data_IF_787297948816
#
_entry.id   IF_787297948816
#
_cell.length_a   1.000
_cell.length_b   1.000
_cell.length_c   1.000
_cell.angle_alpha   90.00
_cell.angle_beta   90.00
_cell.angle_gamma   90.00
#
_symmetry.space_group_name_H-M   'P 1'
#
loop_
_entity.id
_entity.type
_entity.pdbx_description
1 polymer ?
#
# COMPACT_ATOMS: atom_id res chain seq x y z
N UNK A 1 23.21 -19.99 3.94
CA UNK A 1 23.13 -21.15 2.78
C UNK A 1 23.94 -21.26 2.96
N UNK A 2 24.29 -23.14 3.18
CA UNK A 2 25.26 -24.13 2.87
C UNK A 2 26.04 -24.48 1.61
N UNK A 3 24.80 -24.32 0.57
CA UNK A 3 24.98 -24.59 -1.16
C UNK A 3 24.69 -23.92 -1.53
N UNK A 4 25.47 -22.65 -2.27
CA UNK A 4 25.31 -21.88 -3.09
C UNK A 4 24.68 -21.99 -4.60
N UNK A 5 25.24 -23.03 -5.17
CA UNK A 5 25.07 -23.45 -6.52
C UNK A 5 23.37 -23.67 -6.24
N UNK A 6 22.84 -25.08 -5.19
CA UNK A 6 21.60 -25.41 -5.16
C UNK A 6 20.78 -24.14 -4.47
N UNK A 7 21.15 -23.41 -3.68
CA UNK A 7 20.57 -22.20 -3.66
C UNK A 7 19.86 -21.73 -5.40
N UNK A 8 20.83 -20.66 -5.82
CA UNK A 8 20.66 -20.17 -6.94
C UNK A 8 19.92 -21.03 -8.12
N UNK A 9 20.63 -22.26 -8.12
CA UNK A 9 19.48 -23.40 -8.62
C UNK A 9 17.55 -23.13 -8.34
N UNK A 10 17.51 -23.44 -7.08
CA UNK A 10 16.37 -23.24 -6.56
C UNK A 10 15.25 -22.32 -6.58
N UNK A 11 16.27 -21.07 -6.32
CA UNK A 11 15.77 -19.44 -6.40
C UNK A 11 15.15 -19.03 -7.67
N UNK A 12 16.15 -19.05 -9.07
CA UNK A 12 15.50 -19.77 -10.10
C UNK A 12 14.68 -19.79 -10.75
N UNK A 13 14.20 -21.48 -10.00
CA UNK A 13 13.38 -21.96 -10.48
C UNK A 13 11.71 -21.69 -9.84
N UNK A 14 11.75 -20.95 -8.26
CA UNK A 14 10.82 -20.44 -8.28
C UNK A 14 10.32 -18.91 -8.24
N UNK A 15 11.81 -18.40 -8.82
CA UNK A 15 11.13 -16.81 -8.90
C UNK A 15 10.53 -16.57 -10.70
N UNK A 16 11.00 -18.15 -11.59
CA UNK A 16 10.34 -18.01 -12.75
C UNK A 16 8.84 -18.55 -12.49
N UNK A 17 8.11 -18.95 -11.42
CA UNK A 17 6.78 -19.05 -11.38
C UNK A 17 6.17 -18.65 -10.35
N UNK A 18 6.76 -17.60 -9.47
CA UNK A 18 5.94 -17.20 -8.25
C UNK A 18 6.81 -15.92 -8.16
N UNK A 19 6.80 -14.96 -7.25
CA UNK A 19 7.29 -13.64 -6.69
C UNK A 19 7.86 -14.37 -5.25
N UNK A 20 9.29 -13.89 -5.30
CA UNK A 20 10.25 -14.31 -4.12
C UNK A 20 10.57 -12.63 -3.39
N UNK A 21 10.23 -12.81 -1.95
CA UNK A 21 10.52 -12.28 -1.25
C UNK A 21 11.57 -12.39 -0.33
N UNK A 22 12.86 -11.59 -0.27
CA UNK A 22 14.39 -11.76 0.63
C UNK A 22 14.35 -11.11 1.25
N UNK A 23 14.17 -11.58 2.79
CA UNK A 23 14.61 -10.20 4.06
C UNK A 23 15.93 -11.36 4.32
N UNK A 24 16.67 -10.48 4.39
CA UNK A 24 18.74 -10.85 4.50
C UNK A 24 18.85 -10.28 6.16
N UNK A 25 19.39 -11.11 6.98
CA UNK A 25 19.96 -11.08 7.74
C UNK A 25 21.77 -10.56 7.68
N UNK A 26 22.64 -10.00 8.58
CA UNK A 26 23.50 -9.95 8.48
C UNK A 26 24.20 -8.90 7.50
N UNK A 27 23.39 -7.72 7.39
CA UNK A 27 24.13 -6.29 6.35
C UNK A 27 25.27 -5.53 6.84
N UNK A 28 24.94 -5.47 8.16
CA UNK A 28 25.73 -4.63 9.21
C UNK A 28 26.95 -5.41 9.74
N UNK A 29 27.98 -4.76 9.84
CA UNK A 29 29.14 -5.59 11.02
C UNK A 29 28.68 -6.32 11.99
N UNK A 30 28.07 -5.77 12.56
CA UNK A 30 27.21 -6.06 13.75
C UNK A 30 26.47 -7.15 14.09
N UNK A 31 25.65 -7.22 12.67
CA UNK A 31 24.77 -8.38 12.14
C UNK A 31 25.72 -9.56 11.54
N UNK A 32 26.92 -8.96 11.07
CA UNK A 32 27.58 -10.53 10.40
C UNK A 32 28.27 -11.31 11.57
N UNK A 33 28.58 -9.98 12.68
CA UNK A 33 29.53 -10.98 13.40
C UNK A 33 28.33 -11.93 14.51
N UNK A 34 27.00 -11.44 14.47
CA UNK A 34 25.71 -11.84 15.48
C UNK A 34 25.83 -13.17 14.74
N UNK A 35 25.72 -13.21 13.32
CA UNK A 35 25.11 -14.25 12.61
C UNK A 35 26.29 -15.46 12.25
N UNK A 36 27.28 -15.04 12.78
CA UNK A 36 28.81 -15.72 12.78
C UNK A 36 28.67 -16.79 13.53
N UNK A 37 28.44 -15.51 15.11
CA UNK A 37 28.64 -16.31 16.22
C UNK A 37 27.12 -17.66 16.63
N UNK A 38 26.26 -17.18 16.08
CA UNK A 38 24.90 -18.23 16.10
C UNK A 38 24.79 -19.03 15.18
N UNK A 39 25.47 -19.23 13.93
CA UNK A 39 25.73 -20.22 12.78
C UNK A 39 26.86 -20.58 12.77
N UNK A 40 28.34 -20.50 13.29
CA UNK A 40 29.70 -20.63 12.93
C UNK A 40 30.05 -20.63 11.17
N UNK A 41 29.19 -20.05 10.10
CA UNK A 41 29.53 -19.52 9.12
C UNK A 41 29.40 -18.22 8.49
N UNK A 42 30.50 -18.18 7.43
CA UNK A 42 30.97 -16.99 6.91
C UNK A 42 29.54 -16.33 6.45
N UNK A 43 29.45 -15.04 6.67
CA UNK A 43 28.65 -15.01 6.20
C UNK A 43 28.56 -14.20 4.47
N UNK A 44 28.19 -14.39 3.73
CA UNK A 44 28.25 -13.82 2.43
C UNK A 44 28.38 -12.62 1.95
N UNK A 45 29.12 -12.30 1.17
CA UNK A 45 29.14 -10.92 1.14
C UNK A 45 27.95 -9.65 0.73
N UNK A 46 27.29 -8.72 1.25
CA UNK A 46 26.33 -8.35 1.00
C UNK A 46 25.93 -7.54 -0.74
N UNK A 47 26.84 -7.33 -1.00
CA UNK A 47 26.82 -6.49 -2.59
C UNK A 47 26.39 -7.95 -3.09
N UNK A 48 27.63 -9.21 -3.34
CA UNK A 48 26.97 -10.39 -3.96
C UNK A 48 25.89 -10.73 -4.05
N UNK A 49 25.32 -10.90 -2.53
CA UNK A 49 23.67 -11.06 -2.12
C UNK A 49 22.83 -10.12 -2.77
N UNK A 50 22.86 -9.14 -3.02
CA UNK A 50 21.97 -7.98 -3.40
C UNK A 50 22.50 -8.39 -5.22
N UNK A 51 23.80 -8.11 -5.88
CA UNK A 51 23.59 -8.37 -7.16
C UNK A 51 22.89 -9.79 -8.07
N UNK A 52 23.17 -11.03 -6.85
CA UNK A 52 22.30 -11.78 -7.12
C UNK A 52 20.84 -11.97 -7.39
N UNK A 53 20.16 -10.94 -6.25
CA UNK A 53 18.98 -10.89 -6.19
C UNK A 53 18.30 -9.88 -7.53
N UNK A 54 18.90 -9.23 -7.34
CA UNK A 54 19.33 -8.76 -8.97
C UNK A 54 18.89 -9.18 -9.78
N UNK A 55 19.55 -10.19 -10.57
CA UNK A 55 19.56 -11.10 -11.42
C UNK A 55 18.47 -11.51 -11.50
N UNK A 56 18.16 -12.69 -10.19
CA UNK A 56 16.88 -13.65 -10.10
C UNK A 56 15.88 -12.42 -10.07
N UNK A 57 16.02 -11.60 -10.39
CA UNK A 57 14.14 -10.60 -9.92
C UNK A 57 13.22 -11.44 -9.18
N UNK A 58 14.01 -11.19 -7.87
CA UNK A 58 13.27 -10.98 -6.22
C UNK A 58 13.27 -9.79 -6.27
N UNK A 59 12.71 -9.83 -4.56
CA UNK A 59 12.22 -8.57 -4.36
C UNK A 59 12.85 -8.66 -2.66
N UNK A 60 14.12 -7.88 -2.83
CA UNK A 60 14.72 -7.47 -1.80
C UNK A 60 14.04 -6.74 -0.49
N UNK A 61 13.98 -7.12 0.67
CA UNK A 61 13.40 -6.11 1.58
C UNK A 61 14.04 -5.84 2.91
N UNK A 62 14.19 -4.72 3.19
CA UNK A 62 15.16 -4.69 5.45
C UNK A 62 14.84 -4.44 5.93
N UNK A 63 13.76 -5.24 6.27
CA UNK A 63 12.71 -5.48 7.36
C UNK A 63 11.64 -6.56 7.68
N UNK A 64 11.49 -7.09 8.91
CA UNK A 64 10.52 -8.07 8.72
C UNK A 64 8.70 -7.33 8.42
N UNK A 65 8.80 -6.37 8.86
CA UNK A 65 7.65 -5.24 8.39
C UNK A 65 7.57 -5.15 7.35
N UNK A 66 8.41 -4.72 6.54
CA UNK A 66 8.36 -4.76 4.91
C UNK A 66 8.13 -6.31 4.06
N UNK A 67 8.67 -7.13 4.76
CA UNK A 67 8.80 -8.07 3.85
C UNK A 67 6.95 -8.92 4.05
N UNK A 68 6.51 -8.41 5.28
CA UNK A 68 4.92 -8.67 5.49
C UNK A 68 4.03 -7.67 4.53
N UNK A 69 4.32 -6.19 4.49
CA UNK A 69 3.84 -5.99 3.42
C UNK A 69 3.88 -6.02 1.91
N UNK A 70 5.15 -6.46 1.92
CA UNK A 70 5.00 -6.70 0.31
C UNK A 70 4.39 -8.17 -0.10
N UNK A 71 4.24 -9.20 1.21
CA UNK A 71 3.57 -10.34 1.13
C UNK A 71 1.97 -10.07 0.72
N UNK A 72 1.19 -9.01 1.47
CA UNK A 72 0.04 -8.64 1.73
C UNK A 72 -0.47 -8.47 0.01
N UNK A 73 0.58 -6.99 -0.55
CA UNK A 73 0.43 -6.66 -1.42
C UNK A 73 -0.02 -7.71 -2.57
N UNK A 74 1.60 -8.32 -2.77
CA UNK A 74 1.60 -9.55 -3.75
C UNK A 74 0.12 -10.70 -3.50
N UNK A 75 -0.38 -10.76 -2.43
CA UNK A 75 -1.69 -11.73 -2.36
C UNK A 75 -2.69 -10.73 -2.71
N UNK A 76 -3.33 -9.31 -2.31
CA UNK A 76 -4.36 -9.26 -2.38
C UNK A 76 -4.76 -7.97 -3.22
N UNK A 77 -3.74 -6.89 -3.98
CA UNK A 77 -3.48 -5.88 -4.09
C UNK A 77 -3.45 -6.21 -6.07
N UNK A 78 -4.27 -6.55 -6.37
CA UNK A 78 -4.81 -7.33 -8.08
C UNK A 78 -5.61 -6.31 -8.80
N UNK A 79 -5.40 -6.46 -10.23
CA UNK A 79 -4.21 -6.55 -10.40
C UNK A 79 -2.68 -6.32 -10.21
N UNK A 80 -1.74 -6.66 -10.21
CA UNK A 80 -0.30 -5.95 -10.29
C UNK A 80 -0.19 -5.12 -10.73
N UNK A 81 0.35 -3.48 -10.40
CA UNK A 81 0.18 -2.55 -11.01
C UNK A 81 2.26 -2.72 -11.48
N UNK A 82 2.31 -2.37 -13.10
CA UNK A 82 3.50 -2.21 -13.79
C UNK A 82 4.32 -0.90 -13.91
N UNK A 83 3.60 0.49 -13.28
CA UNK A 83 3.66 1.63 -13.28
C UNK A 83 3.15 2.24 -11.96
N UNK A 84 4.25 3.17 -11.85
CA UNK A 84 4.13 4.10 -10.46
C UNK A 84 3.02 4.69 -10.34
N UNK A 85 1.69 5.65 -11.42
CA UNK A 85 1.22 6.46 -11.18
C UNK A 85 0.03 6.05 -9.80
N UNK A 86 -0.52 6.68 -9.03
CA UNK A 86 -0.99 6.68 -7.88
C UNK A 86 -1.93 7.43 -7.85
N UNK A 87 -3.58 6.95 -7.39
CA UNK A 87 -4.18 8.13 -6.99
C UNK A 87 -4.40 7.86 -5.63
N UNK A 88 -4.43 8.97 -4.48
CA UNK A 88 -4.96 8.91 -3.14
C UNK A 88 -6.34 9.63 -2.53
N UNK A 89 -7.25 8.58 -1.90
CA UNK A 89 -8.49 9.53 -1.70
C UNK A 89 -8.56 9.47 -0.20
N UNK A 90 -8.89 10.07 0.18
CA UNK A 90 -9.27 10.49 1.99
C UNK A 90 -10.16 11.77 2.35
N UNK A 91 -10.20 11.93 3.74
CA UNK A 91 -10.59 12.98 4.37
C UNK A 91 -8.98 13.49 5.48
N UNK A 92 -8.94 15.09 4.93
CA UNK A 92 -7.84 15.48 5.92
C UNK A 92 -6.65 15.75 5.07
N UNK A 93 -6.67 17.42 4.94
CA UNK A 93 -5.52 18.24 4.30
C UNK A 93 -3.97 17.59 5.04
N UNK A 94 -3.54 17.50 6.00
CA UNK A 94 -2.25 16.81 6.70
C UNK A 94 -2.21 15.58 6.26
N UNK A 95 -3.18 14.95 6.41
CA UNK A 95 -2.83 13.22 5.77
C UNK A 95 -2.93 13.08 4.84
N UNK A 96 -3.06 14.64 3.75
CA UNK A 96 -2.95 13.88 1.89
C UNK A 96 -1.58 14.52 1.88
N UNK A 97 -1.49 15.51 2.60
CA UNK A 97 0.46 16.27 1.83
C UNK A 97 1.15 15.35 2.57
N UNK A 98 1.12 14.20 3.61
CA UNK A 98 2.00 13.66 3.94
C UNK A 98 1.57 11.80 3.55
N UNK A 99 0.74 11.83 2.67
CA UNK A 99 0.40 10.74 1.80
C UNK A 99 1.52 11.02 0.31
N UNK A 100 1.30 12.97 0.10
CA UNK A 100 2.05 12.81 -0.95
C UNK A 100 3.55 12.85 -0.93
N UNK A 101 3.96 12.86 -0.32
CA UNK A 101 5.63 12.96 0.59
C UNK A 101 5.67 11.43 0.67
N UNK A 102 5.49 10.28 1.40
CA UNK A 102 5.62 9.82 1.30
C UNK A 102 5.30 8.24 0.14
N UNK A 103 4.41 8.42 -0.56
CA UNK A 103 4.50 7.99 -2.38
C UNK A 103 5.64 8.59 -3.07
N UNK A 104 5.60 9.97 -3.13
CA UNK A 104 6.77 10.38 -4.49
C UNK A 104 7.95 10.26 -3.52
N UNK A 105 8.60 9.70 -2.50
CA UNK A 105 9.96 9.55 -1.65
C UNK A 105 10.49 7.72 -1.56
N UNK A 106 9.30 7.43 -2.42
CA UNK A 106 9.26 5.88 -2.92
C UNK A 106 9.09 5.48 -4.40
N UNK A 107 8.83 6.74 -4.89
CA UNK A 107 9.04 7.07 -6.47
C UNK A 107 7.73 6.56 -7.01
N UNK A 108 6.67 6.97 -6.43
CA UNK A 108 5.47 6.33 -6.81
C UNK A 108 4.98 7.88 -7.08
N UNK A 109 4.58 8.12 -8.67
CA UNK A 109 4.07 9.39 -9.02
C UNK A 109 2.67 9.50 -8.45
N UNK A 110 2.15 10.73 -7.65
CA UNK A 110 0.71 11.50 -8.18
C UNK A 110 0.20 12.19 -9.11
N UNK A 111 -0.13 11.43 -9.99
CA UNK A 111 -0.20 12.49 -11.57
C UNK A 111 -1.49 13.26 -11.18
N UNK A 112 -0.73 14.39 -12.14
CA UNK A 112 -1.97 15.60 -12.26
C UNK A 112 -3.17 15.11 -13.04
N UNK A 113 -4.34 16.07 -12.06
CA UNK A 113 -5.39 15.95 -12.50
C UNK A 113 -5.78 16.74 -13.41
N UNK A 114 -6.16 16.34 -14.64
CA UNK A 114 -6.86 17.54 -15.90
C UNK A 114 -7.79 18.50 -15.01
N UNK A 115 -8.21 19.44 -15.40
CA UNK A 115 -8.76 20.70 -15.59
C UNK A 115 -10.58 19.82 -15.30
N UNK A 116 -11.03 18.73 -16.88
CA UNK A 116 -11.81 18.07 -16.67
C UNK A 116 -12.07 17.19 -16.00
N UNK A 117 -11.04 16.68 -15.17
CA UNK A 117 -11.35 15.57 -14.13
C UNK A 117 -11.28 15.99 -12.09
N UNK A 118 -11.07 17.35 -12.70
CA UNK A 118 -11.54 18.15 -11.51
C UNK A 118 -12.62 18.44 -11.65
N UNK A 119 -13.39 18.69 -12.76
CA UNK A 119 -14.64 19.44 -12.78
C UNK A 119 -15.64 18.14 -12.64
N UNK A 120 -15.33 17.05 -12.87
CA UNK A 120 -16.09 15.76 -12.66
C UNK A 120 -16.13 15.79 -11.15
N UNK A 121 -15.31 15.96 -10.49
CA UNK A 121 -15.27 15.61 -8.98
C UNK A 121 -16.03 16.59 -8.68
N UNK A 122 -15.76 18.09 -9.00
CA UNK A 122 -16.90 19.15 -8.12
C UNK A 122 -18.01 19.03 -8.67
N UNK A 123 -18.67 17.99 -9.00
CA UNK A 123 -20.42 18.30 -9.38
C UNK A 123 -20.52 16.92 -8.31
N UNK A 124 -20.30 16.36 -7.17
CA UNK A 124 -20.11 15.99 -5.81
C UNK A 124 -19.95 15.92 -5.17
N UNK A 125 -18.34 15.96 -4.85
CA UNK A 125 -17.86 16.71 -3.85
C UNK A 125 -18.20 17.68 -3.14
N UNK A 126 -18.06 18.66 -1.89
CA UNK A 126 -18.30 19.73 -1.05
C UNK A 126 -17.02 20.68 -2.08
N UNK A 127 -17.43 21.93 -2.14
CA UNK A 127 -16.49 23.04 -2.68
C UNK A 127 -15.30 23.37 -1.53
N UNK A 128 -16.09 23.37 -0.46
CA UNK A 128 -15.25 23.54 0.42
C UNK A 128 -14.65 22.82 1.51
N UNK A 129 -13.72 22.70 1.98
CA UNK A 129 -12.84 21.94 2.44
C UNK A 129 -12.81 20.84 1.83
N UNK A 130 -12.09 20.95 0.41
CA UNK A 130 -12.02 19.84 -0.23
C UNK A 130 -10.45 20.02 -1.56
N UNK A 131 -9.75 19.23 -1.33
CA UNK A 131 -8.58 19.32 -2.31
C UNK A 131 -9.38 18.90 -4.02
N UNK A 132 -9.40 19.08 -4.96
CA UNK A 132 -9.77 18.39 -6.43
C UNK A 132 -8.31 17.66 -7.18
N UNK A 133 -6.92 18.48 -6.64
CA UNK A 133 -5.92 17.85 -7.47
C UNK A 133 -5.51 16.36 -6.41
N UNK A 134 -4.63 15.44 -7.30
CA UNK A 134 -3.90 14.20 -6.57
C UNK A 134 -3.19 14.63 -5.44
N UNK A 135 -3.32 14.31 -3.84
CA UNK A 135 -4.75 13.83 -3.55
C UNK A 135 -5.98 14.28 -3.73
N UNK A 136 -6.85 13.38 -3.57
CA UNK A 136 -8.47 14.13 -3.47
C UNK A 136 -8.79 14.09 -1.92
N UNK A 137 -9.28 15.10 -2.36
CA UNK A 137 -9.54 15.35 -0.24
C UNK A 137 -10.86 15.85 -0.22
N UNK A 138 -11.87 15.06 0.82
CA UNK A 138 -12.97 15.94 0.34
C UNK A 138 -13.82 15.75 2.23
N UNK A 139 -14.41 16.68 3.19
CA UNK A 139 -15.01 16.49 3.86
C UNK A 139 -15.75 15.10 4.06
N UNK A 140 -16.88 14.23 3.07
CA UNK A 140 -17.91 13.49 2.77
C UNK A 140 -17.16 12.87 2.22
N UNK A 141 -15.47 12.53 2.15
CA UNK A 141 -14.92 11.30 1.58
C UNK A 141 -15.06 9.70 2.63
N UNK A 142 -16.10 9.87 3.46
CA UNK A 142 -16.30 8.76 4.54
C UNK A 142 -17.87 8.26 3.66
N UNK A 143 -18.71 9.11 2.94
CA UNK A 143 -19.94 8.49 2.13
C UNK A 143 -19.37 7.25 1.43
N UNK A 144 -20.03 6.06 1.76
CA UNK A 144 -19.78 5.25 0.07
C UNK A 144 -19.92 5.74 -1.40
N UNK A 145 -21.11 6.57 -1.49
CA UNK A 145 -21.40 6.98 -2.47
C UNK A 145 -20.27 7.76 -3.42
N UNK A 146 -19.52 8.71 -2.66
CA UNK A 146 -18.11 9.79 -2.52
C UNK A 146 -17.18 8.95 -2.82
N UNK A 147 -16.46 7.88 -2.08
CA UNK A 147 -15.76 7.26 -2.35
C UNK A 147 -15.85 6.42 -3.54
N UNK A 148 -17.15 5.65 -3.99
CA UNK A 148 -16.91 5.05 -5.23
C UNK A 148 -16.75 6.25 -6.64
N UNK A 149 -17.76 6.99 -6.70
CA UNK A 149 -17.63 7.90 -7.49
C UNK A 149 -16.35 8.40 -7.70
N UNK A 150 -15.57 8.87 -6.42
CA UNK A 150 -14.16 9.87 -7.04
C UNK A 150 -13.24 8.60 -6.86
N UNK A 151 -13.23 7.30 -6.72
CA UNK A 151 -12.20 6.30 -7.19
C UNK A 151 -12.63 5.74 -8.62
N UNK A 152 -14.18 6.15 -9.09
CA UNK A 152 -14.09 5.46 -10.53
C UNK A 152 -13.78 6.60 -11.77
N UNK A 153 -14.08 7.68 -11.00
CA UNK A 153 -13.24 9.28 -11.86
C UNK A 153 -11.60 9.30 -11.62
N UNK A 154 -11.08 9.02 -10.99
CA UNK A 154 -9.53 8.92 -10.90
C UNK A 154 -9.28 7.56 -11.50
N UNK A 155 -9.88 6.19 -11.35
CA UNK A 155 -9.36 4.86 -12.02
C UNK A 155 -9.50 4.83 -13.50
N UNK A 156 -10.31 6.18 -14.34
CA UNK A 156 -10.11 6.55 -15.84
C UNK A 156 -9.16 7.15 -16.06
N UNK A 157 -8.42 7.57 -15.15
CA UNK A 157 -7.28 8.54 -15.90
C UNK A 157 -6.12 7.40 -16.39
N UNK A 158 -5.50 7.21 -17.28
CA UNK A 158 -4.92 6.78 -17.69
C UNK A 158 -3.57 6.82 -16.79
N UNK A 159 -2.74 7.99 -16.76
CA UNK A 159 -1.51 7.68 -15.76
C UNK A 159 -1.44 7.04 -14.30
N UNK A 160 -3.05 7.19 -13.89
CA UNK A 160 -2.88 5.94 -12.32
C UNK A 160 -3.58 4.83 -12.39
N UNK A 161 -2.50 4.17 -11.82
CA UNK A 161 -2.11 2.87 -11.86
C UNK A 161 -2.94 1.83 -10.55
N UNK A 162 -3.11 2.88 -9.54
CA UNK A 162 -3.55 2.15 -8.33
C UNK A 162 -4.34 3.12 -7.30
N UNK A 163 -5.47 3.16 -6.69
CA UNK A 163 -5.96 3.33 -5.79
C UNK A 163 -5.75 3.29 -4.98
N UNK A 164 -5.17 3.96 -3.58
CA UNK A 164 -5.15 3.89 -2.51
C UNK A 164 -6.46 4.68 -1.55
N UNK A 165 -7.15 4.23 -0.58
CA UNK A 165 -7.62 4.76 0.37
C UNK A 165 -7.28 5.21 1.74
N UNK A 166 -7.62 5.92 2.26
CA UNK A 166 -7.04 6.50 3.72
C UNK A 166 -8.47 6.32 4.64
N UNK A 167 -8.06 5.72 6.11
CA UNK A 167 -8.98 6.36 7.60
C UNK A 167 -7.71 6.36 8.52
N UNK A 168 -8.63 7.16 9.30
CA UNK A 168 -7.98 7.40 10.86
C UNK A 168 -6.50 7.86 10.73
N UNK A 169 -6.14 9.13 9.72
CA UNK A 169 -5.30 10.09 9.77
C UNK A 169 -5.46 11.43 10.81
N UNK A 170 -6.95 11.54 10.46
CA UNK A 170 -6.93 12.78 10.77
C UNK A 170 -6.63 13.05 12.77
N UNK A 171 -5.51 13.99 12.86
CA UNK A 171 -5.23 14.42 14.54
C UNK A 171 -6.11 14.33 15.19
N UNK A 172 -7.22 15.07 14.86
CA UNK A 172 -8.41 15.21 16.22
C UNK A 172 -9.01 13.83 16.08
N UNK A 173 -9.63 13.87 15.08
CA UNK A 173 -11.39 12.83 14.86
C UNK A 173 -10.56 11.48 14.95
N UNK A 174 -10.25 10.92 15.75
CA UNK A 174 -9.90 9.42 15.51
C UNK A 174 -11.15 8.35 15.95
N UNK A 175 -10.96 7.33 14.62
CA UNK A 175 -12.11 5.96 14.20
C UNK A 175 -13.74 6.88 14.36
N UNK A 176 -13.76 8.31 14.65
CA UNK A 176 -15.21 8.61 14.34
C UNK A 176 -16.45 7.85 15.58
N UNK A 177 -15.33 7.59 16.99
CA UNK A 177 -16.09 6.75 17.80
C UNK A 177 -17.15 5.91 17.82
N UNK A 178 -16.50 5.03 16.94
CA UNK A 178 -17.43 3.98 16.15
C UNK A 178 -17.86 4.35 14.98
N UNK A 179 -18.23 5.43 14.56
CA UNK A 179 -18.97 4.99 13.11
C UNK A 179 -18.26 4.86 12.26
N UNK A 180 -16.78 4.35 12.33
CA UNK A 180 -15.93 3.80 10.88
C UNK A 180 -15.45 2.54 11.25
N UNK A 181 -16.23 1.87 12.36
CA UNK A 181 -16.39 0.28 12.51
C UNK A 181 -17.45 0.09 12.56
N UNK A 182 -18.78 0.87 12.40
CA UNK A 182 -19.97 -0.09 12.58
C UNK A 182 -20.56 -0.42 11.23
N UNK A 183 -20.83 -1.74 11.54
CA UNK A 183 -21.57 -2.45 9.88
C UNK A 183 -21.93 -1.40 8.98
N UNK A 184 -23.25 -0.63 9.21
CA UNK A 184 -24.02 0.43 8.85
C UNK A 184 -22.83 1.31 7.83
N UNK A 185 -21.88 1.47 8.10
CA UNK A 185 -20.94 2.81 7.55
C UNK A 185 -19.78 0.88 6.87
N UNK A 186 -19.19 0.55 7.60
CA UNK A 186 -18.44 -0.19 6.25
C UNK A 186 -18.65 -1.12 5.31
N UNK A 187 -19.98 -1.87 5.57
CA UNK A 187 -20.40 -2.38 4.71
C UNK A 187 -20.78 -1.66 3.49
N UNK A 188 -21.28 -0.59 3.66
CA UNK A 188 -21.41 0.46 2.50
C UNK A 188 -20.22 0.39 1.50
N UNK A 189 -19.07 0.95 2.57
CA UNK A 189 -18.20 1.77 1.77
C UNK A 189 -17.46 0.16 1.22
N UNK A 190 -17.07 -0.76 1.63
CA UNK A 190 -16.60 -2.14 0.83
C UNK A 190 -17.17 -1.94 -0.59
N UNK A 191 -18.62 -2.21 -0.50
CA UNK A 191 -19.24 -2.15 -1.68
C UNK A 191 -18.34 -1.40 -2.88
N UNK A 192 -18.83 -0.21 -2.23
CA UNK A 192 -18.46 1.14 -3.12
C UNK A 192 -16.85 0.78 -3.62
N UNK A 193 -15.87 0.19 -2.93
CA UNK A 193 -14.60 0.16 -3.07
C UNK A 193 -14.52 -0.95 -4.05
N UNK A 194 -15.32 -2.28 -4.00
CA UNK A 194 -15.43 -3.27 -5.14
C UNK A 194 -16.16 -2.77 -6.18
N UNK A 195 -16.66 -2.18 -6.32
CA UNK A 195 -17.35 -1.20 -7.53
C UNK A 195 -16.39 -0.35 -8.26
N UNK A 196 -15.69 0.02 -7.44
CA UNK A 196 -14.74 1.02 -8.14
C UNK A 196 -13.67 -0.15 -8.51
N UNK A 197 -13.18 -0.77 -7.73
CA UNK A 197 -12.03 -1.74 -8.23
C UNK A 197 -12.40 -2.77 -9.72
N UNK A 198 -13.81 -3.08 -9.77
CA UNK A 198 -14.43 -3.75 -10.76
C UNK A 198 -14.36 -2.69 -12.18
N UNK A 199 -14.96 -1.61 -11.92
CA UNK A 199 -15.32 -0.45 -13.09
C UNK A 199 -13.80 -0.24 -13.41
N UNK A 200 -12.80 -0.21 -13.11
CA UNK A 200 -11.63 0.63 -13.25
C UNK A 200 -10.37 -0.71 -13.48
N UNK A 201 -10.44 -1.74 -13.05
CA UNK A 201 -9.80 -2.80 -13.28
C UNK A 201 -8.15 -2.71 -12.71
N UNK A 202 -8.10 -1.18 -11.92
CA UNK A 202 -7.00 -1.07 -11.31
C UNK A 202 -6.99 -1.37 -9.42
N UNK A 203 -6.23 -2.23 -8.69
CA UNK A 203 -5.80 -2.43 -7.28
C UNK A 203 -6.40 -1.49 -6.78
N UNK A 204 -7.00 -1.39 -6.02
CA UNK A 204 -7.64 -0.92 -4.32
C UNK A 204 -7.04 -0.91 -3.25
N UNK A 205 -5.82 -0.04 -2.19
CA UNK A 205 -5.06 -0.34 -1.54
C UNK A 205 -5.62 0.46 -0.18
N UNK A 206 -5.50 -0.30 1.10
CA UNK A 206 -5.94 0.41 2.41
C UNK A 206 -5.11 0.85 3.09
N UNK A 207 -5.18 1.90 3.68
CA UNK A 207 -4.35 2.83 4.84
C UNK A 207 -5.03 2.37 5.89
N UNK A 208 -5.17 2.49 7.00
CA UNK A 208 -5.81 2.45 8.37
C UNK A 208 -4.77 2.48 9.15
N UNK A 209 -4.90 3.97 9.69
CA UNK A 209 -3.97 4.43 10.78
C UNK A 209 -4.14 3.32 12.27
N UNK A 210 -3.75 2.71 13.48
CA UNK A 210 -4.03 2.24 14.52
C UNK A 210 -3.75 3.18 15.21
N UNK A 211 -5.27 2.96 16.14
CA UNK A 211 -5.18 3.98 17.03
C UNK A 211 -4.58 3.82 18.47
N UNK A 212 -4.04 5.11 18.98
CA UNK A 212 -3.33 5.01 20.40
C UNK A 212 -3.71 4.51 21.28
N UNK A 213 -5.46 4.72 21.56
CA UNK A 213 -6.13 4.68 22.74
C UNK A 213 -7.04 2.81 22.40
N UNK A 214 -7.48 2.54 24.00
CA UNK A 214 -8.41 1.40 23.19
C UNK A 214 -9.58 1.43 22.52
N UNK A 215 -10.70 2.63 22.75
CA UNK A 215 -12.09 2.42 22.07
C UNK A 215 -11.48 2.67 20.56
N UNK A 216 -10.57 3.65 20.28
CA UNK A 216 -10.48 3.41 18.55
C UNK A 216 -9.52 2.25 18.07
N UNK A 217 -8.86 1.54 18.94
CA UNK A 217 -7.81 0.16 18.39
C UNK A 217 -9.33 -0.74 18.32
N UNK A 218 -10.24 -0.79 19.22
CA UNK A 218 -11.50 -1.83 18.43
C UNK A 218 -12.21 -1.61 17.46
N UNK A 219 -12.28 -0.19 17.33
CA UNK A 219 -12.55 0.20 15.93
C UNK A 219 -11.76 -0.04 14.65
N UNK A 220 -10.60 0.19 14.70
CA UNK A 220 -9.52 -0.41 13.98
C UNK A 220 -9.65 -1.64 13.59
N UNK A 221 -9.65 -2.38 14.62
CA UNK A 221 -9.77 -3.90 14.19
C UNK A 221 -10.79 -4.46 13.69
N UNK A 222 -12.11 -3.80 13.93
CA UNK A 222 -13.26 -4.40 13.42
C UNK A 222 -13.07 -3.84 11.90
N UNK A 223 -12.63 -2.64 11.76
CA UNK A 223 -12.57 -2.11 10.40
C UNK A 223 -11.49 -2.95 9.42
N UNK A 224 -10.34 -3.18 9.80
CA UNK A 224 -9.37 -4.08 9.57
C UNK A 224 -10.29 -5.60 9.03
N UNK A 225 -10.84 -6.52 10.01
CA UNK A 225 -11.31 -7.64 9.93
C UNK A 225 -11.90 -7.46 8.89
N UNK A 226 -12.98 -6.43 8.59
CA UNK A 226 -13.77 -6.55 7.78
C UNK A 226 -13.45 -6.07 6.20
N UNK A 227 -12.26 -4.85 6.14
CA UNK A 227 -11.72 -4.94 4.85
C UNK A 227 -10.86 -6.34 4.54
N UNK A 228 -10.16 -7.13 5.44
CA UNK A 228 -9.28 -8.30 5.11
C UNK A 228 -10.27 -9.31 4.42
N UNK A 229 -11.27 -9.85 5.50
CA UNK A 229 -12.42 -10.31 4.90
C UNK A 229 -12.89 -10.06 3.21
N UNK A 230 -13.37 -8.73 3.24
CA UNK A 230 -13.47 -8.64 1.97
C UNK A 230 -12.47 -8.78 0.37
N UNK A 231 -11.02 -9.18 0.85
CA UNK A 231 -10.28 -9.64 0.13
C UNK A 231 -9.29 -8.10 -0.28
N UNK A 232 -9.38 -6.71 0.90
CA UNK A 232 -8.42 -6.18 0.13
C UNK A 232 -6.92 -6.31 1.05
N UNK A 233 -5.77 -5.44 0.30
CA UNK A 233 -4.86 -5.33 1.34
C UNK A 233 -4.60 -4.36 1.93
N UNK A 234 -4.63 -4.37 3.30
CA UNK A 234 -4.85 -3.50 4.34
C UNK A 234 -3.35 -3.13 4.76
N UNK A 235 -2.81 -1.96 4.83
CA UNK A 235 -1.99 -1.26 5.59
C UNK A 235 -1.80 -0.35 7.03
N UNK A 236 -0.90 0.02 7.58
CA UNK A 236 -0.59 0.53 8.87
C UNK A 236 -0.75 2.08 9.02
N UNK A 237 0.07 2.70 7.51
CA UNK A 237 0.63 3.59 7.33
C UNK A 237 0.41 3.76 5.70
N UNK A 238 0.66 4.87 5.14
CA UNK A 238 0.60 5.57 3.86
C UNK A 238 2.14 5.30 3.81
N UNK A 239 3.03 5.30 4.58
CA UNK A 239 4.51 4.72 4.41
C UNK A 239 4.68 3.19 4.14
N UNK A 240 3.74 2.64 4.28
CA UNK A 240 3.82 0.76 4.22
C UNK A 240 3.49 0.50 2.73
N UNK A 241 2.36 1.16 2.69
CA UNK A 241 1.90 1.51 1.38
C UNK A 241 2.74 1.85 0.35
N UNK A 242 3.15 3.15 0.18
CA UNK A 242 4.40 3.57 -0.44
C UNK A 242 5.54 2.77 -0.75
N UNK A 243 6.18 2.10 0.21
CA UNK A 243 7.33 1.42 0.35
C UNK A 243 6.84 -0.32 0.03
N UNK A 244 6.06 -1.03 0.05
CA UNK A 244 5.52 -2.45 -0.50
C UNK A 244 5.14 -2.54 -1.70
N UNK A 245 4.73 -0.94 -2.90
CA UNK A 245 4.12 -0.87 -3.45
C UNK A 245 5.48 -0.69 -4.41
N UNK A 246 5.98 0.28 -4.11
CA UNK A 246 7.45 0.72 -4.70
C UNK A 246 7.89 -1.20 -5.41
N UNK A 247 8.09 -1.77 -4.07
CA UNK A 247 8.99 -2.87 -4.44
C UNK A 247 8.25 -3.81 -5.63
N UNK A 248 6.78 -4.30 -5.08
CA UNK A 248 6.30 -4.73 -6.28
C UNK A 248 6.19 -4.45 -7.53
N UNK A 249 5.96 -2.76 -7.95
CA UNK A 249 6.28 -2.02 -8.98
C UNK A 249 7.43 -2.07 -9.67
N UNK A 250 8.33 -2.45 -8.89
CA UNK A 250 10.14 -2.55 -9.55
C UNK A 250 10.13 -3.83 -10.02
N UNK A 251 9.57 -4.83 -9.35
CA UNK A 251 9.21 -6.14 -9.90
C UNK A 251 9.35 -6.62 -11.06
N UNK A 252 7.83 -6.17 -10.99
CA UNK A 252 6.35 -6.03 -12.33
C UNK A 252 6.83 -5.75 -13.43
N UNK A 253 7.76 -4.44 -13.48
CA UNK A 253 8.50 -4.35 -14.76
C UNK A 253 9.64 -5.18 -15.69
#
# INVERSE_FOLDING_TARGET
VKDGRRFLRALGEAAARKPVVIYKGGTTEAGKRAAHGHTASLTSSVAVFDALCKQMRTIQVDDMEELIDVLVALRFARPLPRDTGVAIVGAGGGPSVLASDEMEKAELHLPYLSPEVQADLRQFLPLAGSIFSNPVDAPNLASPEAVSATMRVLGKVPDIHMLVYHLGFHPISRWGGGRFSAAAFLRPVIDALIEAQQATAKPVLLALRPAPDLPGMKDFLAAQEAFVEAGFPVFHSLRQVAKAMARVVAWNQ
#
